data_IF_534932883265
#
_entry.id   IF_534932883265
#
_cell.length_a   1.000
_cell.length_b   1.000
_cell.length_c   1.000
_cell.angle_alpha   90.00
_cell.angle_beta   90.00
_cell.angle_gamma   90.00
#
_symmetry.space_group_name_H-M   'P 1'
#
loop_
_entity.id
_entity.type
_entity.pdbx_description
1 polymer ?
#
# COMPACT_ATOMS: atom_id res chain seq x y z
N UNK A 1 55.42 14.28 38.78
CA UNK A 1 55.04 14.61 37.66
C UNK A 1 54.44 13.86 36.76
N UNK A 2 53.78 13.41 36.83
CA UNK A 2 53.23 12.00 36.45
C UNK A 2 51.69 12.28 36.13
N UNK A 3 50.71 13.29 36.85
CA UNK A 3 49.54 13.81 36.61
C UNK A 3 49.65 14.78 35.84
N UNK A 4 50.46 15.25 35.43
CA UNK A 4 50.22 16.12 34.14
C UNK A 4 50.59 16.00 32.90
N UNK A 5 51.53 14.96 32.62
CA UNK A 5 51.44 14.08 31.66
C UNK A 5 50.32 12.68 31.41
N UNK A 6 49.41 12.54 32.31
CA UNK A 6 48.26 11.87 32.60
C UNK A 6 47.26 12.90 31.89
N UNK A 7 47.24 14.12 32.41
CA UNK A 7 46.09 14.98 31.84
C UNK A 7 46.32 15.65 30.31
N UNK A 8 47.60 15.53 29.87
CA UNK A 8 47.70 16.12 28.94
C UNK A 8 47.65 15.19 27.84
N UNK A 9 47.49 13.37 27.82
CA UNK A 9 47.36 12.54 27.21
C UNK A 9 46.23 12.48 26.77
N UNK A 10 45.14 12.59 28.03
CA UNK A 10 43.56 12.59 27.72
C UNK A 10 43.03 13.06 27.37
N UNK A 11 43.70 14.53 27.16
CA UNK A 11 42.87 15.98 26.64
C UNK A 11 43.43 15.99 25.23
N UNK A 12 44.64 15.55 25.05
CA UNK A 12 44.95 15.10 23.64
C UNK A 12 44.07 13.70 22.80
N UNK A 13 43.93 12.95 23.81
CA UNK A 13 42.92 11.74 23.16
C UNK A 13 41.28 11.70 22.93
N UNK A 14 40.77 12.69 23.75
CA UNK A 14 39.59 13.61 23.73
C UNK A 14 39.75 14.62 22.33
N UNK A 15 40.65 15.58 22.34
CA UNK A 15 40.69 16.08 20.90
C UNK A 15 40.31 15.39 19.63
N UNK A 16 41.60 14.24 19.37
CA UNK A 16 41.63 13.44 18.78
C UNK A 16 39.98 12.58 18.27
N UNK A 17 39.60 12.24 19.18
CA UNK A 17 38.07 11.80 19.21
C UNK A 17 37.23 12.32 18.95
N UNK A 18 37.22 13.69 19.30
CA UNK A 18 36.54 14.85 18.51
C UNK A 18 36.54 15.23 17.22
N UNK A 19 37.86 15.03 16.78
CA UNK A 19 38.09 15.82 15.19
C UNK A 19 37.62 14.28 14.38
N UNK A 20 38.28 12.86 14.76
CA UNK A 20 37.52 11.92 14.03
C UNK A 20 36.09 11.88 14.45
N UNK A 21 35.03 11.75 15.24
CA UNK A 21 33.79 12.46 15.11
C UNK A 21 33.38 13.42 13.96
N UNK A 22 34.04 14.73 14.27
CA UNK A 22 33.20 15.37 13.26
C UNK A 22 33.30 15.16 11.84
N UNK A 23 34.83 14.29 11.45
CA UNK A 23 35.11 14.15 9.89
C UNK A 23 34.28 12.86 9.23
N UNK A 24 33.70 12.08 10.92
CA UNK A 24 32.91 11.34 9.87
C UNK A 24 31.31 11.83 9.90
N UNK A 25 30.88 12.55 10.60
CA UNK A 25 29.54 13.32 10.78
C UNK A 25 30.01 14.46 9.23
N UNK A 26 30.77 14.84 8.86
CA UNK A 26 31.18 15.73 8.07
C UNK A 26 31.01 14.60 6.70
N UNK A 27 31.75 13.45 6.74
CA UNK A 27 31.66 12.54 5.77
C UNK A 27 30.21 12.06 5.47
N UNK A 28 29.54 11.51 6.50
CA UNK A 28 27.68 11.16 6.64
C UNK A 28 27.10 12.52 5.75
N UNK A 29 27.15 13.75 6.28
CA UNK A 29 26.43 14.67 5.51
C UNK A 29 26.80 14.72 4.33
N UNK A 30 28.53 15.38 3.78
CA UNK A 30 28.24 15.32 2.33
C UNK A 30 27.59 14.13 1.41
N UNK A 31 27.76 12.55 2.30
CA UNK A 31 26.74 12.07 1.28
C UNK A 31 25.52 12.01 1.31
N UNK A 32 25.00 12.43 2.76
CA UNK A 32 23.07 13.14 2.56
C UNK A 32 22.93 14.24 1.75
N UNK A 33 23.82 14.73 1.42
CA UNK A 33 23.43 16.76 0.82
C UNK A 33 24.11 15.79 -0.81
N UNK A 34 24.94 15.17 -1.23
CA UNK A 34 24.58 14.52 -2.35
C UNK A 34 23.65 14.03 -3.02
N UNK A 35 23.00 12.40 -2.06
CA UNK A 35 21.76 12.12 -2.21
C UNK A 35 20.87 13.06 -2.37
N UNK A 36 20.27 14.59 -1.84
CA UNK A 36 19.66 15.42 -1.98
C UNK A 36 19.87 15.98 -3.35
N UNK A 37 21.01 16.14 -3.81
CA UNK A 37 20.99 16.78 -4.83
C UNK A 37 20.81 16.52 -6.33
N UNK A 38 21.09 14.73 -5.95
CA UNK A 38 20.72 14.04 -7.08
C UNK A 38 19.17 14.22 -7.19
N UNK A 39 18.54 13.77 -6.34
CA UNK A 39 17.11 13.24 -5.78
C UNK A 39 16.69 14.95 -6.40
N UNK A 40 17.12 16.15 -6.23
CA UNK A 40 16.46 17.39 -6.60
C UNK A 40 16.47 17.85 -8.12
N UNK A 41 17.29 16.76 -9.08
CA UNK A 41 17.21 16.70 -10.31
C UNK A 41 15.94 16.51 -11.17
N UNK A 42 15.48 15.42 -10.35
CA UNK A 42 14.20 14.02 -10.55
C UNK A 42 12.99 15.68 -10.82
N UNK A 43 12.18 15.70 -12.10
CA UNK A 43 10.80 16.07 -11.33
C UNK A 43 10.22 16.22 -10.30
N UNK A 44 9.52 17.05 -10.02
CA UNK A 44 8.54 17.21 -8.80
C UNK A 44 7.75 15.80 -8.71
N UNK A 45 6.59 15.10 -7.74
CA UNK A 45 5.65 14.56 -7.52
C UNK A 45 4.65 15.28 -8.39
N UNK A 46 3.86 14.95 -8.62
CA UNK A 46 2.53 15.26 -9.83
C UNK A 46 2.01 16.13 -8.73
N UNK A 47 1.50 17.69 -9.32
CA UNK A 47 1.10 18.52 -8.58
C UNK A 47 -0.26 17.88 -8.59
N UNK A 48 -1.83 18.52 -7.95
CA UNK A 48 -2.74 17.92 -7.69
C UNK A 48 -3.44 18.21 -9.04
N UNK A 49 -3.41 19.69 -9.68
CA UNK A 49 -3.46 19.70 -11.26
C UNK A 49 -2.93 19.08 -12.57
N UNK A 50 -2.40 18.00 -12.10
CA UNK A 50 -1.45 17.30 -12.99
C UNK A 50 -2.03 15.93 -12.63
N UNK A 51 -2.78 15.37 -11.87
CA UNK A 51 -3.10 14.18 -11.70
C UNK A 51 -4.57 13.98 -12.78
N UNK A 52 -4.67 12.92 -13.23
CA UNK A 52 -5.78 12.71 -14.23
C UNK A 52 -7.16 12.73 -13.79
N UNK A 53 -7.55 13.96 -14.59
CA UNK A 53 -9.06 14.19 -14.27
C UNK A 53 -9.92 13.16 -14.68
N UNK A 54 -11.10 13.23 -14.21
CA UNK A 54 -12.43 12.60 -15.25
C UNK A 54 -12.34 12.84 -16.27
N UNK A 55 -12.46 12.00 -17.57
CA UNK A 55 -13.14 12.05 -18.83
C UNK A 55 -14.14 13.68 -18.71
N UNK A 56 -14.50 14.35 -19.59
CA UNK A 56 -15.81 14.98 -19.89
C UNK A 56 -17.15 14.22 -19.75
N UNK A 57 -17.17 12.80 -20.10
CA UNK A 57 -18.27 11.86 -20.15
C UNK A 57 -18.52 11.41 -18.22
N UNK A 58 -17.90 11.91 -17.49
CA UNK A 58 -17.85 11.38 -16.18
C UNK A 58 -16.62 9.91 -16.00
N UNK A 59 -16.39 9.21 -14.80
CA UNK A 59 -15.59 8.32 -14.59
C UNK A 59 -15.89 6.94 -15.15
N UNK A 60 -15.38 6.19 -16.07
CA UNK A 60 -15.32 5.42 -16.45
C UNK A 60 -15.57 4.37 -15.67
N UNK A 61 -16.70 3.50 -15.26
CA UNK A 61 -17.10 2.64 -14.60
C UNK A 61 -16.61 1.53 -14.81
N UNK A 62 -16.17 0.49 -13.86
CA UNK A 62 -15.62 -0.79 -14.07
C UNK A 62 -16.81 -2.04 -14.31
N UNK A 63 -16.55 -2.31 -15.85
CA UNK A 63 -17.16 -3.40 -16.14
C UNK A 63 -17.31 -5.01 -15.07
N UNK A 64 -18.35 -5.21 -14.40
CA UNK A 64 -18.30 -5.91 -13.15
C UNK A 64 -18.63 -7.21 -13.74
N UNK A 65 -17.83 -8.07 -13.93
CA UNK A 65 -18.26 -9.47 -13.93
C UNK A 65 -18.29 -10.53 -13.00
N UNK A 66 -19.24 -11.17 -12.44
CA UNK A 66 -19.22 -12.13 -11.97
C UNK A 66 -19.47 -13.91 -12.45
N UNK A 67 -18.66 -14.56 -11.66
CA UNK A 67 -18.27 -16.41 -12.28
C UNK A 67 -19.52 -16.85 -11.71
N UNK A 68 -20.36 -17.83 -12.68
CA UNK A 68 -21.08 -18.94 -12.30
C UNK A 68 -20.00 -19.87 -10.89
N UNK A 69 -20.97 -20.23 -10.12
CA UNK A 69 -20.13 -21.33 -8.99
C UNK A 69 -20.03 -22.51 -9.79
N UNK A 70 -19.16 -23.05 -9.53
CA UNK A 70 -19.04 -24.32 -10.02
C UNK A 70 -19.87 -25.42 -8.73
N UNK A 71 -20.56 -26.30 -8.73
CA UNK A 71 -20.87 -27.43 -8.06
C UNK A 71 -20.14 -28.44 -7.68
N UNK A 72 -19.57 -28.69 -6.68
CA UNK A 72 -18.96 -29.48 -6.18
C UNK A 72 -19.69 -30.69 -5.63
N UNK A 73 -19.07 -31.60 -6.15
CA UNK A 73 -20.16 -33.02 -4.99
C UNK A 73 -20.16 -33.00 -3.77
N UNK A 74 -21.45 -33.31 -2.85
CA UNK A 74 -21.35 -32.79 -1.61
C UNK A 74 -20.59 -34.25 -0.40
N UNK A 75 -19.78 -35.23 -1.34
CA UNK A 75 -18.17 -35.73 -0.51
C UNK A 75 -17.22 -35.06 -1.05
N UNK A 76 -16.98 -33.77 -1.80
CA UNK A 76 -15.77 -33.25 -1.82
C UNK A 76 -15.27 -33.40 -3.01
N UNK A 77 -14.27 -33.41 -3.19
CA UNK A 77 -12.63 -33.71 -4.26
C UNK A 77 -10.99 -33.67 -3.44
N UNK A 78 -10.92 -35.23 -4.09
CA UNK A 78 -9.73 -35.27 -3.49
C UNK A 78 -8.75 -34.43 -4.73
N UNK A 79 -7.73 -33.82 -3.82
CA UNK A 79 -6.85 -33.04 -4.60
C UNK A 79 -6.38 -33.62 -6.55
N UNK A 80 -6.38 -34.64 -6.91
CA UNK A 80 -5.61 -35.69 -7.75
C UNK A 80 -7.39 -35.54 -8.91
N UNK A 81 -8.63 -35.37 -8.19
CA UNK A 81 -10.18 -35.11 -8.89
C UNK A 81 -10.06 -33.83 -8.83
N UNK A 82 -9.82 -32.83 -8.65
CA UNK A 82 -9.48 -31.33 -9.24
C UNK A 82 -9.42 -30.92 -10.51
N UNK A 83 -10.21 -31.24 -11.89
CA UNK A 83 -9.68 -30.92 -12.74
C UNK A 83 -8.92 -29.18 -12.84
N UNK A 84 -8.20 -29.41 -13.74
CA UNK A 84 -7.36 -28.26 -13.83
C UNK A 84 -6.71 -27.13 -12.96
N UNK A 85 -5.88 -28.73 -11.94
CA UNK A 85 -5.65 -28.06 -10.42
C UNK A 85 -6.35 -26.96 -9.71
N UNK A 86 -7.21 -27.62 -9.94
CA UNK A 86 -8.79 -26.59 -8.85
C UNK A 86 -9.01 -25.07 -9.41
N UNK A 87 -8.17 -24.99 -10.52
CA UNK A 87 -8.89 -24.09 -11.39
C UNK A 87 -10.19 -24.27 -12.42
N UNK A 88 -11.31 -24.60 -11.64
CA UNK A 88 -12.38 -25.00 -12.31
C UNK A 88 -12.97 -23.95 -13.34
N UNK A 89 -13.22 -24.23 -14.73
CA UNK A 89 -13.13 -23.27 -15.53
C UNK A 89 -14.54 -22.80 -15.65
N UNK A 90 -15.00 -21.88 -14.08
CA UNK A 90 -16.54 -20.96 -14.46
C UNK A 90 -16.25 -19.68 -15.94
N UNK A 91 -17.78 -20.10 -16.11
CA UNK A 91 -18.30 -19.23 -17.30
C UNK A 91 -18.45 -18.13 -16.42
N UNK A 92 -18.53 -16.78 -17.15
CA UNK A 92 -19.13 -15.71 -16.66
C UNK A 92 -20.74 -15.62 -16.50
N UNK A 93 -21.13 -15.61 -15.52
CA UNK A 93 -23.00 -15.49 -15.40
C UNK A 93 -23.31 -14.65 -15.86
N UNK A 94 -24.69 -15.45 -16.69
CA UNK A 94 -25.48 -14.38 -17.14
C UNK A 94 -26.64 -13.82 -16.36
N UNK A 95 -26.39 -13.83 -15.35
CA UNK A 95 -27.56 -12.79 -14.07
C UNK A 95 -26.21 -12.88 -12.78
N UNK A 96 -25.26 -11.92 -13.12
CA UNK A 96 -24.35 -11.36 -12.16
C UNK A 96 -24.67 -10.93 -11.28
N UNK A 97 -25.82 -10.01 -11.08
CA UNK A 97 -26.46 -9.27 -9.53
C UNK A 97 -27.48 -10.17 -9.08
N UNK A 98 -28.00 -11.69 -9.39
CA UNK A 98 -28.65 -12.52 -8.84
C UNK A 98 -27.54 -13.42 -7.61
N UNK A 99 -26.32 -13.36 -8.83
CA UNK A 99 -25.52 -14.50 -8.20
C UNK A 99 -24.32 -13.83 -6.87
N UNK A 100 -24.13 -12.16 -6.85
CA UNK A 100 -23.74 -11.62 -6.41
C UNK A 100 -24.65 -10.85 -5.27
N UNK A 101 -26.27 -10.72 -4.88
CA UNK A 101 -27.19 -10.63 -4.18
C UNK A 101 -27.04 -12.46 -3.01
N UNK A 102 -26.98 -13.55 -3.98
CA UNK A 102 -26.81 -14.62 -3.22
C UNK A 102 -25.73 -14.97 -2.42
N UNK A 103 -24.97 -14.62 -3.35
CA UNK A 103 -23.00 -14.23 -2.08
C UNK A 103 -23.09 -13.34 -1.01
N UNK A 104 -24.05 -12.11 -1.06
CA UNK A 104 -23.81 -11.35 0.39
C UNK A 104 -25.18 -11.15 0.62
N UNK A 105 -25.97 -11.79 0.95
CA UNK A 105 -27.54 -12.39 1.64
C UNK A 105 -27.21 -12.69 2.69
N UNK A 106 -26.11 -13.27 2.81
CA UNK A 106 -25.55 -13.62 4.55
C UNK A 106 -24.33 -13.02 5.03
N UNK A 107 -23.85 -11.49 4.45
CA UNK A 107 -23.42 -10.51 4.85
C UNK A 107 -23.91 -10.10 6.25
N UNK A 108 -23.48 -9.83 7.16
CA UNK A 108 -24.04 -9.32 8.60
C UNK A 108 -22.69 -7.94 8.21
N UNK A 109 -23.06 -6.82 8.23
CA UNK A 109 -21.97 -5.68 8.62
C UNK A 109 -21.04 -6.14 10.09
N UNK A 110 -20.25 -5.85 9.54
CA UNK A 110 -19.44 -5.85 11.10
C UNK A 110 -20.29 -4.63 11.99
N UNK A 111 -20.66 -4.54 13.23
CA UNK A 111 -20.83 -3.81 14.29
C UNK A 111 -19.59 -2.64 14.17
N UNK A 112 -19.45 -1.37 13.78
CA UNK A 112 -18.33 -0.65 14.18
C UNK A 112 -18.31 1.02 13.20
N UNK A 113 -17.60 1.44 13.76
CA UNK A 113 -17.65 2.69 12.54
C UNK A 113 -17.08 1.98 11.27
N UNK A 114 -18.33 2.89 10.19
CA UNK A 114 -17.79 2.34 8.81
C UNK A 114 -16.67 2.34 8.19
N UNK A 115 -16.50 1.65 7.42
CA UNK A 115 -14.90 2.20 6.37
C UNK A 115 -15.14 3.93 5.92
N UNK A 116 -13.84 4.26 6.53
CA UNK A 116 -13.57 5.70 5.92
C UNK A 116 -14.02 6.19 4.58
N UNK A 117 -14.75 7.31 4.37
CA UNK A 117 -15.19 7.35 3.29
C UNK A 117 -14.10 7.59 2.28
N UNK A 118 -14.26 7.13 1.43
CA UNK A 118 -13.21 7.00 0.32
C UNK A 118 -12.69 8.52 -0.25
N UNK A 119 -11.33 8.70 -0.42
CA UNK A 119 -11.21 10.30 -0.75
C UNK A 119 -12.15 10.24 -2.26
N UNK A 120 -12.82 11.31 -2.81
CA UNK A 120 -13.64 11.35 -3.97
C UNK A 120 -14.98 10.42 -3.75
N UNK A 121 -15.58 10.09 -2.77
CA UNK A 121 -16.70 9.35 -2.54
C UNK A 121 -17.75 10.72 -2.87
N UNK A 122 -18.69 10.20 -3.28
CA UNK A 122 -19.98 11.10 -3.32
C UNK A 122 -20.59 11.32 -2.10
N UNK A 123 -20.96 12.26 -1.65
CA UNK A 123 -21.23 12.60 -0.69
C UNK A 123 -22.74 11.19 0.12
N UNK A 124 -23.43 11.07 -0.69
CA UNK A 124 -23.90 9.80 -0.34
C UNK A 124 -23.54 8.72 -0.33
N UNK A 125 -22.33 8.33 -0.44
CA UNK A 125 -21.62 6.89 -1.31
C UNK A 125 -21.83 6.11 0.84
N UNK A 126 -21.85 6.93 1.58
CA UNK A 126 -21.94 5.90 2.85
C UNK A 126 -23.23 6.12 3.32
N UNK A 127 -24.50 6.36 2.63
CA UNK A 127 -25.81 6.48 3.06
C UNK A 127 -26.77 5.66 1.93
N UNK A 128 -26.35 4.58 2.43
CA UNK A 128 -27.60 3.78 1.30
C UNK A 128 -27.83 3.87 0.33
N UNK A 129 -27.14 3.08 -0.76
CA UNK A 129 -27.15 2.32 -1.93
C UNK A 129 -28.03 1.17 -2.18
N UNK A 130 -28.87 0.82 -1.23
CA UNK A 130 -29.51 -0.14 -0.61
C UNK A 130 -30.75 0.30 -1.07
N UNK A 131 -31.39 0.38 -2.46
CA UNK A 131 -32.90 0.21 -2.49
C UNK A 131 -33.04 -0.43 -4.53
#
# INVERSE_FOLDING_TARGET
MDTTLSVDATLLDIAWFLVVGILVAGFLLGGFLLGKKVRAKEPPPPTTESQPHLPEGGAVYEVREERDQVEIPEGGLRPHEMQGYGNFGSTTSSHPEEVRAERESGYKLPEGPGPHPQPGAPPDAGRGAHA
#
